data_IF_535084416932
#
_entry.id   IF_535084416932
#
_cell.length_a   1.000
_cell.length_b   1.000
_cell.length_c   1.000
_cell.angle_alpha   90.00
_cell.angle_beta   90.00
_cell.angle_gamma   90.00
#
_symmetry.space_group_name_H-M   'P 1'
#
loop_
_entity.id
_entity.type
_entity.pdbx_description
1 polymer ?
#
# COMPACT_ATOMS: atom_id res chain seq x y z
N UNK A 1 10.98 36.01 -39.06
CA UNK A 1 9.95 35.31 -38.12
C UNK A 1 9.80 34.24 -37.71
N UNK A 2 10.24 33.17 -37.36
CA UNK A 2 9.55 32.22 -36.94
C UNK A 2 9.28 31.51 -35.07
N UNK A 3 8.08 31.49 -35.00
CA UNK A 3 7.62 31.30 -33.39
C UNK A 3 7.27 29.66 -33.46
N UNK A 4 8.39 28.91 -32.78
CA UNK A 4 8.30 27.89 -32.91
C UNK A 4 7.26 27.23 -31.43
N UNK A 5 6.10 27.26 -31.90
CA UNK A 5 5.86 26.78 -30.22
C UNK A 5 5.99 25.31 -29.76
N UNK A 6 6.59 25.15 -28.81
CA UNK A 6 7.09 23.58 -28.60
C UNK A 6 5.69 23.35 -27.19
N UNK A 7 5.02 22.83 -27.50
CA UNK A 7 3.68 22.00 -27.03
C UNK A 7 4.29 20.85 -26.08
N UNK A 8 5.07 20.90 -25.02
CA UNK A 8 5.10 19.69 -24.27
C UNK A 8 3.90 18.95 -23.54
N UNK A 9 3.52 18.36 -24.06
CA UNK A 9 2.37 17.84 -23.38
C UNK A 9 2.61 16.84 -22.43
N UNK A 10 2.72 16.98 -21.61
CA UNK A 10 2.63 16.37 -20.00
C UNK A 10 1.55 15.87 -19.72
N UNK A 11 1.76 13.95 -20.99
CA UNK A 11 0.81 12.98 -20.22
C UNK A 11 1.28 13.00 -18.87
N UNK A 12 0.58 13.44 -18.28
CA UNK A 12 -0.06 12.47 -16.41
C UNK A 12 -0.34 11.20 -16.50
N UNK A 13 0.48 10.18 -16.96
CA UNK A 13 0.09 8.73 -16.59
C UNK A 13 -0.78 8.81 -14.91
N UNK A 14 -2.27 9.18 -14.97
CA UNK A 14 -3.08 8.70 -14.04
C UNK A 14 -2.54 7.47 -13.88
N UNK A 15 -1.70 6.77 -13.32
CA UNK A 15 -1.83 5.53 -12.38
C UNK A 15 -2.94 5.06 -12.25
N UNK A 16 -3.82 3.63 -12.81
CA UNK A 16 -5.08 3.57 -12.22
C UNK A 16 -4.61 2.69 -11.49
N UNK A 17 -4.59 3.07 -9.95
CA UNK A 17 -4.29 2.27 -8.65
C UNK A 17 -5.84 2.38 -8.27
N UNK A 18 -6.42 1.19 -8.19
CA UNK A 18 -7.57 0.63 -7.37
C UNK A 18 -7.51 1.58 -6.08
N UNK A 19 -8.61 2.42 -6.34
CA UNK A 19 -9.34 3.80 -5.81
C UNK A 19 -9.01 2.86 -4.18
N UNK A 20 -8.02 2.68 -3.49
CA UNK A 20 -8.00 2.46 -2.35
C UNK A 20 -8.10 4.23 -0.83
N UNK A 21 -9.12 4.06 -0.61
CA UNK A 21 -9.11 4.88 -0.08
C UNK A 21 -7.84 4.80 1.61
N UNK A 22 -7.44 5.90 2.11
CA UNK A 22 -6.57 5.78 3.65
C UNK A 22 -7.43 5.55 4.52
N UNK A 23 -6.98 4.11 5.23
CA UNK A 23 -7.85 3.20 6.27
C UNK A 23 -7.14 2.79 7.22
N UNK A 24 -6.56 3.46 8.26
CA UNK A 24 -5.90 2.99 9.58
C UNK A 24 -6.49 2.05 10.40
N UNK A 25 -8.08 1.48 10.45
CA UNK A 25 -8.66 0.63 10.78
C UNK A 25 -8.37 -0.83 10.07
N UNK A 26 -8.33 -0.44 8.46
CA UNK A 26 -7.89 -1.89 8.00
C UNK A 26 -6.52 -2.10 7.96
N UNK A 27 -5.53 -1.08 8.44
CA UNK A 27 -4.71 -1.30 7.96
C UNK A 27 -4.20 -2.12 10.02
N UNK A 28 -4.82 -1.96 10.38
CA UNK A 28 -5.06 -2.35 12.05
C UNK A 28 -5.60 -3.80 11.96
N UNK A 29 -6.68 -4.16 10.83
CA UNK A 29 -7.01 -5.29 10.87
C UNK A 29 -6.24 -6.51 10.04
N UNK A 30 -5.67 -5.85 9.08
CA UNK A 30 -5.03 -6.81 8.77
C UNK A 30 -3.68 -7.17 9.40
N UNK A 31 -2.85 -6.41 10.11
CA UNK A 31 -1.95 -6.86 10.40
C UNK A 31 -2.56 -7.85 11.91
N UNK A 32 -3.38 -7.65 12.35
CA UNK A 32 -3.91 -8.41 13.60
C UNK A 32 -4.52 -9.58 12.77
N UNK A 33 -4.29 -9.82 12.03
CA UNK A 33 -4.59 -11.10 11.29
C UNK A 33 -3.42 -11.77 11.32
N UNK A 34 -2.67 -11.54 11.08
CA UNK A 34 -0.95 -11.86 11.10
C UNK A 34 -0.13 -11.91 12.12
N UNK A 35 -0.47 -11.61 13.36
CA UNK A 35 0.46 -11.17 15.02
C UNK A 35 0.43 -12.70 15.87
N UNK A 36 -0.55 -13.69 15.27
CA UNK A 36 -0.89 -15.00 15.98
C UNK A 36 0.17 -16.36 15.03
N UNK A 37 0.69 -15.91 13.98
CA UNK A 37 1.62 -16.70 13.25
C UNK A 37 3.09 -16.43 12.71
N UNK A 38 3.29 -17.66 13.65
CA UNK A 38 4.89 -17.60 14.14
C UNK A 38 6.27 -18.02 13.21
N UNK A 39 5.74 -18.55 11.56
CA UNK A 39 6.59 -18.64 10.16
C UNK A 39 5.57 -18.34 9.10
N UNK A 40 6.32 -18.16 8.41
CA UNK A 40 5.99 -17.56 7.00
C UNK A 40 4.95 -18.46 6.31
N UNK A 41 5.29 -19.96 6.35
CA UNK A 41 4.50 -21.00 6.12
C UNK A 41 3.11 -21.08 6.56
N UNK A 42 3.01 -20.52 7.64
CA UNK A 42 1.86 -20.28 8.46
C UNK A 42 1.00 -18.95 8.05
N UNK A 43 1.56 -18.39 8.25
CA UNK A 43 0.76 -16.59 7.12
C UNK A 43 0.40 -17.28 5.89
N UNK A 44 1.15 -17.90 4.72
CA UNK A 44 0.71 -18.30 3.78
C UNK A 44 -0.64 -19.54 3.48
N UNK A 45 -0.46 -20.13 4.46
CA UNK A 45 -1.83 -20.84 4.72
C UNK A 45 -3.07 -20.25 5.32
N UNK A 46 -3.40 -19.21 6.21
CA UNK A 46 -3.79 -18.62 6.77
C UNK A 46 -4.61 -17.60 5.66
N UNK A 47 -5.80 -17.81 5.02
CA UNK A 47 -6.51 -17.05 3.67
C UNK A 47 -6.41 -15.83 4.40
N UNK A 48 -6.55 -15.45 5.63
CA UNK A 48 -6.95 -13.97 5.95
C UNK A 48 -5.17 -13.21 6.26
N UNK A 49 -4.49 -13.70 6.65
CA UNK A 49 -3.19 -13.31 6.76
C UNK A 49 -2.92 -13.12 5.27
N UNK A 50 -2.76 -13.97 5.15
CA UNK A 50 -2.35 -14.25 2.99
C UNK A 50 -2.49 -13.25 2.34
N UNK A 51 -4.04 -12.79 2.39
CA UNK A 51 -4.71 -11.67 1.68
C UNK A 51 -4.26 -10.04 2.38
N UNK A 52 -4.32 -10.57 3.60
CA UNK A 52 -3.73 -8.74 4.45
C UNK A 52 -2.09 -8.80 3.65
N UNK A 53 -1.13 -9.44 3.23
CA UNK A 53 0.22 -9.46 3.10
C UNK A 53 0.05 -8.88 2.04
N UNK A 54 -0.74 -9.55 1.18
CA UNK A 54 -0.96 -8.65 -0.48
C UNK A 54 -0.96 -7.04 -0.14
N UNK A 55 -1.58 -6.57 0.66
CA UNK A 55 -2.31 -5.23 1.00
C UNK A 55 -1.23 -4.34 2.05
N UNK A 56 -0.80 -5.14 2.58
CA UNK A 56 0.37 -4.29 3.93
C UNK A 56 1.86 -4.39 3.11
N UNK A 57 1.96 -4.37 2.02
CA UNK A 57 3.12 -4.07 0.95
C UNK A 57 2.81 -3.21 -0.04
N UNK A 58 1.54 -2.68 -0.08
CA UNK A 58 1.02 -1.55 -1.19
C UNK A 58 1.80 -0.32 -1.19
N UNK A 59 2.33 0.51 -1.79
CA UNK A 59 3.15 1.52 -1.36
C UNK A 59 1.42 2.60 -0.83
N UNK A 60 0.34 2.70 -1.14
CA UNK A 60 -0.91 3.33 -1.10
C UNK A 60 -0.94 3.12 0.62
N UNK A 61 -0.98 1.78 0.98
CA UNK A 61 -1.58 1.39 2.38
C UNK A 61 -0.21 1.65 2.73
N UNK A 62 1.78 1.82 2.53
CA UNK A 62 2.47 1.99 3.72
C UNK A 62 2.68 3.44 4.18
N UNK A 63 2.34 3.96 2.68
CA UNK A 63 2.13 6.19 2.74
C UNK A 63 0.82 6.35 3.41
N UNK A 64 -0.42 5.61 3.70
CA UNK A 64 -1.19 5.78 4.61
C UNK A 64 -0.87 5.70 6.37
N UNK A 65 -0.48 4.59 6.22
CA UNK A 65 0.23 4.40 7.75
C UNK A 65 1.03 4.87 8.22
N UNK A 66 2.15 5.59 7.73
CA UNK A 66 3.34 6.79 7.97
C UNK A 66 2.13 8.50 7.63
N UNK A 67 1.56 8.61 7.16
CA UNK A 67 0.96 9.41 7.07
C UNK A 67 -0.41 10.11 8.52
N UNK A 68 -0.95 8.81 8.75
CA UNK A 68 -2.01 7.95 10.05
C UNK A 68 -1.24 8.43 11.15
N UNK A 69 0.10 8.91 10.91
CA UNK A 69 1.20 8.28 12.46
C UNK A 69 1.16 7.22 13.24
N UNK A 70 0.66 6.14 12.74
CA UNK A 70 0.68 4.86 12.86
C UNK A 70 2.38 4.21 13.73
N UNK A 71 3.03 4.47 12.55
CA UNK A 71 3.90 4.60 12.83
C UNK A 71 4.98 4.28 11.50
N UNK A 72 6.17 3.52 11.40
CA UNK A 72 7.17 3.73 10.07
C UNK A 72 6.95 2.53 9.37
N UNK A 73 6.69 2.61 7.80
CA UNK A 73 6.41 1.60 7.10
C UNK A 73 6.91 0.43 7.13
N UNK A 74 8.08 0.19 7.84
CA UNK A 74 8.47 -1.01 8.18
C UNK A 74 7.95 -1.87 9.02
N UNK A 75 7.29 -1.76 9.88
CA UNK A 75 6.46 -1.86 11.13
C UNK A 75 4.96 -2.51 10.47
N UNK A 76 5.29 -3.00 9.02
CA UNK A 76 4.24 -3.23 7.97
C UNK A 76 4.92 -4.70 7.50
N UNK A 77 6.15 -5.09 7.51
CA UNK A 77 6.99 -6.32 6.98
C UNK A 77 6.96 -6.93 8.09
N UNK A 78 5.35 -7.47 8.01
CA UNK A 78 4.95 -8.89 8.72
C UNK A 78 5.14 -10.27 8.53
#
# INVERSE_FOLDING_TARGET
>A
MSRSLLLLVLAGVASVGTAWTCSPTKIIDWRASCDKLGSDDEKCKNGPCHRALHYLVEDIVRDCYVQSGMGDASDLDV
#
